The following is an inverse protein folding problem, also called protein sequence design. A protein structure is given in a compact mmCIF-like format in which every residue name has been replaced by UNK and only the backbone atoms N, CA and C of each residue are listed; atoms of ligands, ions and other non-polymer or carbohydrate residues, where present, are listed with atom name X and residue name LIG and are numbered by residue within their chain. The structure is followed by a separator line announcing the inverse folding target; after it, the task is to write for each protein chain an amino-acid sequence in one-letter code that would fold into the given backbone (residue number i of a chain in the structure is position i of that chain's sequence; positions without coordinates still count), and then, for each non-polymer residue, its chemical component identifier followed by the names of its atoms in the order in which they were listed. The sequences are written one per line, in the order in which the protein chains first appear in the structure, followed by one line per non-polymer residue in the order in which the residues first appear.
data_IF_339282800327
#
_entry.id   IF_339282800327
#
_cell.length_a   1.000
_cell.length_b   1.000
_cell.length_c   1.000
_cell.angle_alpha   90.00
_cell.angle_beta   90.00
_cell.angle_gamma   90.00
#
_symmetry.space_group_name_H-M   'P 1'
#
loop_
_entity.id
_entity.type
_entity.pdbx_description
1 polymer ?
#
# COMPACT_ATOMS: atom_id res chain seq x y z
N UNK A 1 7.68 14.79 2.60
CA UNK A 1 7.21 13.83 1.73
C UNK A 1 6.15 13.20 2.18
N UNK A 2 5.98 12.15 2.79
CA UNK A 2 4.74 11.33 3.51
C UNK A 2 4.17 12.24 4.77
N UNK A 3 4.60 13.41 5.36
CA UNK A 3 3.94 13.88 6.30
C UNK A 3 3.12 15.26 5.07
N UNK A 4 3.87 15.19 3.87
CA UNK A 4 3.13 16.46 2.64
C UNK A 4 1.94 15.63 2.49
N UNK A 5 2.32 14.00 2.22
CA UNK A 5 0.84 12.86 0.92
C UNK A 5 0.07 12.91 2.17
N UNK A 6 0.10 12.81 3.79
CA UNK A 6 -0.81 12.45 4.76
C UNK A 6 -1.75 13.50 5.13
N UNK A 7 -1.17 14.96 4.81
CA UNK A 7 -1.74 15.98 5.21
C UNK A 7 -3.05 16.34 3.85
N UNK A 8 -2.26 16.13 2.84
CA UNK A 8 -3.07 16.43 1.75
C UNK A 8 -4.32 15.35 1.45
N UNK A 9 -4.09 14.35 1.90
CA UNK A 9 -5.48 13.15 2.23
C UNK A 9 -6.47 14.10 3.33
N UNK A 10 -5.90 14.23 4.49
CA UNK A 10 -6.43 15.14 5.77
C UNK A 10 -7.38 16.11 5.05
N UNK A 11 -6.80 17.14 4.23
CA UNK A 11 -7.60 18.54 3.63
C UNK A 11 -8.76 17.53 2.85
N UNK A 12 -8.21 16.48 1.76
CA UNK A 12 -9.08 15.98 1.01
C UNK A 12 -10.48 15.49 1.53
N UNK A 13 -10.42 15.04 2.67
CA UNK A 13 -10.97 14.33 3.74
C UNK A 13 -11.93 14.94 4.09
N UNK A 14 -11.56 16.53 4.40
CA UNK A 14 -12.21 17.46 5.38
C UNK A 14 -13.31 18.23 4.28
N UNK A 15 -12.49 18.31 3.23
CA UNK A 15 -13.13 19.19 2.48
C UNK A 15 -14.31 18.64 1.37
N UNK A 16 -14.18 17.51 1.53
CA UNK A 16 -14.73 16.54 0.00
C UNK A 16 -15.91 15.91 0.82
N UNK A 17 -17.40 16.06 -0.15
CA UNK A 17 -18.66 15.55 0.77
C UNK A 17 -19.27 14.03 0.19
N UNK A 18 -17.72 13.53 -0.72
CA UNK A 18 -18.17 11.68 -1.03
C UNK A 18 -17.91 11.13 0.18
N UNK A 19 -18.57 10.16 0.22
CA UNK A 19 -18.65 8.92 1.15
C UNK A 19 -17.81 8.01 1.04
N UNK A 20 -16.70 8.08 -0.08
CA UNK A 20 -15.62 7.15 -0.28
C UNK A 20 -14.59 7.48 -0.91
N UNK A 21 -13.09 7.51 -0.41
CA UNK A 21 -11.98 8.30 -1.05
C UNK A 21 -11.52 7.62 -1.37
N UNK A 22 -11.27 7.05 -2.92
CA UNK A 22 -10.50 6.20 -3.65
C UNK A 22 -8.90 6.75 -3.68
N UNK A 23 -7.95 6.50 -3.39
CA UNK A 23 -6.28 6.53 -3.15
C UNK A 23 -5.51 6.34 -4.35
N UNK A 24 -5.26 6.56 -5.05
CA UNK A 24 -4.11 5.91 -6.38
C UNK A 24 -2.66 6.67 -6.02
N UNK A 25 -1.80 5.86 -6.66
CA UNK A 25 0.04 6.84 -7.03
C UNK A 25 -0.01 7.04 -8.22
N UNK A 26 0.63 8.03 -8.51
CA UNK A 26 0.67 8.48 -9.92
C UNK A 26 1.13 7.57 -10.58
N UNK A 27 1.86 6.63 -10.36
CA UNK A 27 2.99 5.62 -10.73
C UNK A 27 1.92 4.53 -10.87
N UNK A 28 0.70 4.10 -11.01
CA UNK A 28 -0.73 3.33 -11.11
C UNK A 28 -1.63 3.78 -12.31
N UNK A 29 -1.56 2.85 -13.10
CA UNK A 29 -2.06 2.51 -14.35
C UNK A 29 -3.43 1.94 -14.59
N UNK A 30 -4.76 2.24 -14.47
CA UNK A 30 -5.80 1.21 -14.04
C UNK A 30 -6.56 1.32 -15.93
N UNK A 31 -6.04 -0.44 -16.20
CA UNK A 31 -6.42 -0.46 -17.59
C UNK A 31 -8.13 -0.91 -17.90
N UNK A 32 -8.61 -1.35 -16.46
CA UNK A 32 -9.83 -1.98 -16.01
C UNK A 32 -11.00 -1.22 -15.96
N UNK A 33 -11.95 -0.80 -16.82
CA UNK A 33 -13.16 -0.02 -16.04
C UNK A 33 -13.65 -0.47 -15.38
N UNK A 34 -13.73 -2.05 -14.54
CA UNK A 34 -14.41 -2.82 -13.62
C UNK A 34 -14.05 -2.63 -11.94
N UNK A 35 -12.45 -1.63 -11.99
CA UNK A 35 -11.97 -2.08 -10.51
C UNK A 35 -12.50 -1.07 -9.62
N UNK A 36 -13.36 0.33 -9.76
CA UNK A 36 -13.78 1.13 -9.05
C UNK A 36 -15.29 0.40 -8.81
N UNK A 37 -15.99 -0.24 -9.81
CA UNK A 37 -17.10 -0.68 -9.39
C UNK A 37 -16.91 -1.91 -8.25
N UNK A 38 -16.34 -3.11 -8.67
CA UNK A 38 -15.82 -3.86 -7.75
C UNK A 38 -15.54 -3.23 -6.61
N UNK A 39 -14.25 -2.29 -5.90
CA UNK A 39 -14.56 -1.92 -4.65
C UNK A 39 -14.94 -1.50 -4.28
N UNK A 40 -16.15 -0.45 -4.51
CA UNK A 40 -17.51 -0.54 -4.07
C UNK A 40 -18.30 -1.25 -3.68
N UNK A 41 -18.73 -2.15 -4.32
CA UNK A 41 -19.16 -3.28 -3.97
C UNK A 41 -18.97 -3.63 -2.95
N UNK A 42 -17.55 -4.23 -3.56
CA UNK A 42 -17.09 -5.07 -1.79
C UNK A 42 -17.00 -3.95 -0.57
N UNK A 43 -16.41 -2.97 -0.32
CA UNK A 43 -16.73 -1.87 0.56
C UNK A 43 -17.92 -1.75 1.17
N UNK A 44 -19.11 -1.85 0.67
CA UNK A 44 -20.50 -1.97 0.41
C UNK A 44 -21.53 -2.93 1.08
N UNK A 45 -20.68 -4.24 1.15
CA UNK A 45 -21.20 -5.31 1.55
C UNK A 45 -21.49 -5.28 2.50
N UNK A 46 -20.89 -4.97 3.46
CA UNK A 46 -20.62 -4.79 5.06
C UNK A 46 -20.50 -3.26 5.45
N UNK A 47 -21.26 -3.04 6.52
CA UNK A 47 -21.00 -1.60 6.79
C UNK A 47 -19.75 -1.57 8.12
N UNK A 48 -19.35 -2.71 8.35
CA UNK A 48 -17.99 -2.36 9.21
C UNK A 48 -16.88 -2.53 7.91
N UNK A 49 -16.90 -2.53 7.03
CA UNK A 49 -15.70 -2.45 6.10
C UNK A 49 -15.84 -1.01 5.70
N UNK A 50 -14.33 -0.74 5.89
CA UNK A 50 -13.49 0.72 6.32
C UNK A 50 -12.71 1.11 5.27
N UNK A 51 -11.94 0.12 4.41
CA UNK A 51 -11.15 -0.01 3.61
C UNK A 51 -10.75 -1.04 2.31
N UNK A 52 -10.93 -0.81 1.33
CA UNK A 52 -10.45 -2.23 0.10
C UNK A 52 -9.49 -1.80 -0.62
N UNK A 53 -8.62 -2.72 -0.67
CA UNK A 53 -7.15 -2.69 -0.88
C UNK A 53 -6.17 -4.03 -1.23
N UNK A 54 -5.17 -3.74 -1.57
CA UNK A 54 -3.90 -5.15 -1.11
C UNK A 54 -3.18 -4.52 -0.59
N UNK A 55 -2.13 -5.57 -0.08
CA UNK A 55 -0.97 -5.94 1.06
C UNK A 55 0.38 -5.34 0.30
N UNK A 56 0.08 -5.51 -1.05
CA UNK A 56 1.05 -5.95 -2.13
C UNK A 56 1.52 -4.87 -3.45
N UNK A 57 2.07 -3.81 -3.20
CA UNK A 57 2.98 -3.04 -4.62
C UNK A 57 3.15 -3.61 -5.88
N UNK A 58 3.27 -4.77 -5.57
CA UNK A 58 4.05 -5.60 -6.87
C UNK A 58 3.39 -6.69 -7.21
N UNK A 59 3.06 -6.72 -8.32
CA UNK A 59 2.85 -8.44 -8.97
C UNK A 59 3.93 -9.12 -8.68
N UNK A 60 4.25 -10.33 -8.00
CA UNK A 60 5.27 -10.59 -7.65
C UNK A 60 5.63 -12.10 -7.74
N UNK A 61 6.22 -12.89 -8.96
CA UNK A 61 6.10 -14.80 -8.99
C UNK A 61 6.14 -15.01 -7.61
N UNK A 62 5.55 -16.34 -7.70
CA UNK A 62 5.72 -17.44 -6.66
C UNK A 62 7.03 -17.39 -5.74
N UNK A 63 8.21 -17.52 -7.28
CA UNK A 63 9.56 -17.77 -6.91
C UNK A 63 9.89 -16.75 -5.78
N UNK A 64 9.74 -15.31 -6.18
CA UNK A 64 10.10 -14.47 -5.99
C UNK A 64 9.66 -14.28 -4.13
N UNK A 65 8.11 -14.38 -4.56
CA UNK A 65 7.33 -14.84 -3.25
C UNK A 65 8.06 -15.72 -1.71
N UNK A 66 8.35 -16.66 -2.07
CA UNK A 66 9.09 -18.11 -1.50
C UNK A 66 10.63 -17.45 -1.32
N UNK A 67 11.83 -16.77 -2.12
CA UNK A 67 12.89 -16.57 -2.11
C UNK A 67 12.93 -15.53 -0.96
N UNK A 68 11.78 -14.24 -1.00
CA UNK A 68 11.69 -13.54 0.03
C UNK A 68 11.19 -13.98 1.46
N UNK A 69 10.47 -15.01 1.46
CA UNK A 69 10.28 -15.73 2.91
C UNK A 69 10.99 -16.27 3.28
N UNK A 70 12.37 -16.90 2.75
CA UNK A 70 13.33 -17.62 2.99
C UNK A 70 14.55 -16.49 3.89
N UNK A 71 14.50 -15.60 2.86
CA UNK A 71 15.31 -14.32 3.14
C UNK A 71 14.79 -13.80 4.65
N UNK A 72 13.79 -13.61 4.50
CA UNK A 72 13.29 -12.82 5.97
C UNK A 72 13.26 -13.98 7.09
N UNK A 73 12.91 -14.94 6.96
CA UNK A 73 13.22 -16.29 7.46
C UNK A 73 14.46 -16.07 8.39
N UNK A 74 16.07 -16.81 7.54
CA UNK A 74 16.93 -16.53 7.88
C UNK A 74 17.47 -15.18 8.48
N UNK A 75 16.95 -13.63 8.04
CA UNK A 75 17.67 -12.71 8.82
C UNK A 75 16.50 -12.27 10.23
N UNK A 76 15.60 -13.01 10.27
CA UNK A 76 14.74 -12.98 11.99
C UNK A 76 15.73 -13.68 12.71
N UNK A 77 16.48 -14.94 12.08
CA UNK A 77 17.26 -15.79 13.14
C UNK A 77 18.34 -15.29 13.63
N UNK A 78 18.81 -14.85 12.89
CA UNK A 78 20.07 -14.02 12.60
C UNK A 78 20.33 -12.91 13.58
N UNK A 79 19.47 -12.11 13.24
CA UNK A 79 18.54 -11.24 14.47
C UNK A 79 18.68 -11.44 16.16
N UNK A 80 17.62 -13.04 15.90
CA UNK A 80 17.53 -13.14 17.24
C UNK A 80 18.82 -13.52 18.34
N UNK A 81 19.53 -14.27 17.17
CA UNK A 81 21.25 -14.75 17.63
C UNK A 81 21.77 -13.46 18.18
N UNK A 82 21.97 -12.51 17.02
CA UNK A 82 22.71 -11.18 17.67
C UNK A 82 22.18 -10.30 18.59
N UNK A 83 20.73 -10.48 19.15
CA UNK A 83 20.32 -9.98 20.06
C UNK A 83 20.76 -10.39 21.14
N UNK A 84 20.66 -11.91 21.10
CA UNK A 84 21.31 -13.22 22.65
C UNK A 84 22.51 -12.27 22.56
N UNK A 85 23.69 -12.43 21.52
CA UNK A 85 24.59 -11.79 21.98
C UNK A 85 24.65 -10.22 22.74
N UNK A 86 23.84 -9.75 23.22
CA UNK A 86 23.99 -7.97 23.71
C UNK A 86 23.74 -6.55 22.12
N UNK A 87 23.13 -7.84 20.76
CA UNK A 87 22.40 -6.42 19.91
C UNK A 87 21.44 -6.04 19.82
N UNK A 88 21.56 -5.24 19.48
CA UNK A 88 20.04 -4.40 19.57
C UNK A 88 19.69 -4.46 17.56
N UNK A 89 19.08 -5.37 17.47
CA UNK A 89 18.60 -5.14 16.19
C UNK A 89 16.68 -5.58 16.29
N UNK A 90 16.08 -4.62 15.52
CA UNK A 90 14.79 -4.44 15.29
C UNK A 90 14.57 -5.78 14.45
N UNK A 91 13.44 -6.67 14.96
CA UNK A 91 13.25 -7.74 14.96
C UNK A 91 11.96 -7.39 13.81
N UNK A 92 11.72 -8.03 12.46
CA UNK A 92 11.27 -7.43 11.23
C UNK A 92 9.93 -8.59 11.66
N UNK A 93 8.57 -7.59 11.85
CA UNK A 93 7.33 -8.27 11.34
C UNK A 93 6.96 -9.43 10.13
N UNK A 94 7.24 -10.45 10.00
CA UNK A 94 7.19 -11.31 9.06
C UNK A 94 5.81 -11.11 7.81
N UNK A 95 4.49 -10.66 8.29
CA UNK A 95 3.59 -10.41 7.64
C UNK A 95 3.39 -9.05 7.38
N UNK A 96 2.84 -8.75 5.87
CA UNK A 96 2.56 -7.50 6.11
C UNK A 96 1.10 -7.36 6.59
N UNK A 97 0.54 -5.89 7.35
CA UNK A 97 -1.00 -6.58 7.70
C UNK A 97 -1.49 -5.26 7.31
N UNK A 98 -1.00 -4.18 6.86
CA UNK A 98 -1.47 -2.86 6.42
C UNK A 98 -1.57 -3.08 4.86
N UNK A 99 -2.87 -2.53 4.26
CA UNK A 99 -2.88 -2.18 3.05
C UNK A 99 -2.65 -0.78 2.76
N UNK A 100 -1.67 -1.20 1.37
CA UNK A 100 -0.81 -0.05 0.88
C UNK A 100 -1.54 0.78 0.24
N UNK A 101 -1.55 2.50 -0.01
CA UNK A 101 -1.84 3.53 -0.39
C UNK A 101 -1.92 3.83 -1.89
N UNK A 102 -0.82 2.41 -2.73
CA UNK A 102 -0.96 2.90 -3.82
C UNK A 102 -2.59 2.33 -4.37
N UNK A 103 -3.34 2.09 -4.28
CA UNK A 103 -4.62 1.65 -4.80
C UNK A 103 -5.45 1.38 -4.00
N UNK A 104 -6.00 1.78 -2.44
CA UNK A 104 -7.10 1.90 -1.50
C UNK A 104 -8.52 2.47 -1.66
N UNK A 105 -9.64 2.07 -1.65
CA UNK A 105 -10.60 2.62 -1.58
C UNK A 105 -10.86 3.11 0.17
N UNK A 106 -11.61 3.79 1.00
CA UNK A 106 -11.47 4.27 2.07
C UNK A 106 -13.46 4.61 2.27
N UNK A 107 -14.01 4.22 3.57
CA UNK A 107 -14.87 5.15 3.47
C UNK A 107 -14.99 6.17 4.33
N UNK A 108 -15.43 7.23 3.89
CA UNK A 108 -14.92 8.08 4.54
C UNK A 108 -15.85 8.80 5.65
N UNK A 109 -16.72 8.50 5.84
CA UNK A 109 -18.00 8.07 6.51
C UNK A 109 -17.39 8.15 8.01
N UNK A 110 -17.20 6.56 8.04
CA UNK A 110 -16.44 6.14 8.85
C UNK A 110 -14.95 6.65 9.47
N UNK A 111 -14.18 7.31 8.75
CA UNK A 111 -13.24 8.16 9.20
C UNK A 111 -13.29 9.12 9.79
N UNK A 112 -14.52 9.81 9.09
CA UNK A 112 -14.63 11.33 10.25
C UNK A 112 -15.69 11.08 11.18
N UNK A 113 -17.01 10.13 11.06
CA UNK A 113 -17.82 10.02 12.47
C UNK A 113 -16.62 9.49 13.68
N UNK A 114 -15.86 8.82 13.39
CA UNK A 114 -14.32 8.49 14.78
C UNK A 114 -13.25 10.04 14.42
N UNK A 115 -13.45 10.66 13.75
CA UNK A 115 -12.40 11.66 13.79
C UNK A 115 -11.10 11.40 13.32
N UNK A 116 -11.21 10.80 12.41
CA UNK A 116 -9.55 9.87 11.98
C UNK A 116 -9.01 11.13 11.34
N UNK A 117 -7.34 10.85 11.19
CA UNK A 117 -6.60 11.47 10.38
C UNK A 117 -5.70 10.53 9.74
N UNK A 118 -5.42 10.78 8.16
CA UNK A 118 -4.79 10.01 7.78
C UNK A 118 -3.33 10.18 7.77
N UNK A 119 -2.92 11.44 8.60
CA UNK A 119 -1.77 11.76 8.87
C UNK A 119 -1.52 11.79 10.32
N UNK A 120 -0.49 11.51 11.01
CA UNK A 120 0.03 11.12 13.02
C UNK A 120 1.26 11.40 12.81
N UNK A 121 1.41 12.62 13.70
CA UNK A 121 2.82 12.39 14.03
C UNK A 121 3.44 11.26 14.71
N UNK A 122 3.03 10.38 15.39
CA UNK A 122 3.59 9.15 15.96
C UNK A 122 3.99 8.23 14.68
N UNK A 123 3.43 8.14 13.22
CA UNK A 123 3.24 6.93 12.63
C UNK A 123 3.63 7.72 11.37
N UNK A 124 4.78 7.33 10.31
CA UNK A 124 5.56 8.17 9.54
C UNK A 124 4.86 7.35 8.43
N UNK A 125 4.01 6.29 8.42
CA UNK A 125 3.39 5.91 6.94
C UNK A 125 2.07 6.63 6.82
N UNK A 126 1.28 7.01 6.53
CA UNK A 126 -0.30 7.63 6.30
C UNK A 126 -0.92 6.46 6.01
N UNK A 127 -2.11 6.56 6.92
CA UNK A 127 -3.32 5.55 6.90
C UNK A 127 -2.73 4.25 7.94
N UNK A 128 -1.58 4.30 8.28
CA UNK A 128 -1.82 2.39 9.42
C UNK A 128 -2.35 3.30 10.60
N UNK A 129 -2.21 4.29 11.30
CA UNK A 129 -3.03 4.41 12.57
C UNK A 129 -4.54 4.17 12.16
N UNK A 130 -5.24 5.18 10.92
CA UNK A 130 -6.53 4.76 10.78
C UNK A 130 -6.65 2.89 11.02
N UNK A 131 -5.88 2.41 9.99
CA UNK A 131 -6.04 1.26 10.18
C UNK A 131 -6.07 0.35 11.22
N UNK A 132 -5.26 0.63 11.80
CA UNK A 132 -4.88 -0.13 13.61
C UNK A 132 -5.93 0.04 14.76
N UNK A 133 -6.56 1.68 14.46
CA UNK A 133 -7.15 1.65 15.53
C UNK A 133 -8.97 1.64 14.49
N UNK A 134 -9.20 1.41 13.52
CA UNK A 134 -10.56 0.76 13.22
C UNK A 134 -10.45 -0.71 13.50
N UNK A 135 -9.72 -1.74 12.88
CA UNK A 135 -9.54 -2.77 13.50
C UNK A 135 -9.60 -3.16 14.62
N UNK A 136 -8.79 -2.28 15.57
CA UNK A 136 -9.23 -2.38 17.16
C UNK A 136 -10.34 -2.31 17.70
N UNK A 137 -11.38 -1.31 16.61
CA UNK A 137 -12.67 -1.57 16.99
C UNK A 137 -13.49 -2.46 16.51
N UNK A 138 -12.97 -3.25 15.80
CA UNK A 138 -13.65 -4.19 15.28
C UNK A 138 -14.56 -4.16 13.76
N UNK A 139 -13.76 -2.69 13.39
CA UNK A 139 -14.34 -2.95 11.48
C UNK A 139 -13.05 -4.02 10.95
N UNK A 140 -13.57 -3.57 9.98
CA UNK A 140 -12.72 -5.05 8.66
C UNK A 140 -12.40 -4.48 7.82
N UNK A 141 -10.94 -4.68 7.48
CA UNK A 141 -10.39 -4.31 5.75
C UNK A 141 -11.07 -5.60 4.70
N UNK A 142 -10.79 -5.08 3.88
CA UNK A 142 -11.11 -6.09 2.70
C UNK A 142 -10.02 -6.00 1.75
N UNK A 143 -9.12 -7.38 2.01
CA UNK A 143 -7.78 -7.35 1.74
C UNK A 143 -8.13 -8.10 0.41
N UNK A 144 -8.18 -7.72 -1.12
CA UNK A 144 -7.64 -8.21 -1.80
C UNK A 144 -6.04 -8.86 -2.33
N UNK A 145 -6.37 -10.02 -3.14
CA UNK A 145 -4.97 -10.96 -3.66
C UNK A 145 -4.61 -9.78 -4.73
N UNK A 146 -2.73 -10.08 -4.38
CA UNK A 146 -2.90 -9.21 -5.47
C UNK A 146 -2.60 -9.65 -7.01
N UNK A 147 -3.07 -10.98 -7.60
CA UNK A 147 -3.56 -11.85 -8.34
C UNK A 147 -4.97 -10.74 -9.15
N UNK A 148 -5.53 -10.63 -7.84
CA UNK A 148 -7.09 -9.59 -8.25
C UNK A 148 -6.82 -8.21 -8.36
N UNK A 149 -5.69 -7.65 -7.50
CA UNK A 149 -5.74 -6.19 -7.92
C UNK A 149 -5.13 -5.86 -9.49
N UNK A 150 -3.86 -6.56 -9.48
CA UNK A 150 -3.15 -6.31 -10.85
C UNK A 150 -3.54 -6.98 -11.86
N UNK A 151 -5.27 -7.60 -11.80
CA UNK A 151 -6.13 -7.85 -13.06
C UNK A 151 -6.50 -6.69 -13.83
N UNK A 152 -6.52 -5.62 -12.59
CA UNK A 152 -6.99 -4.26 -13.22
C UNK A 152 -6.45 -3.58 -13.67
N UNK A 153 -5.04 -3.24 -12.61
CA UNK A 153 -4.06 -2.25 -12.71
C UNK A 153 -2.95 -2.93 -13.25
N UNK A 154 -2.02 -2.20 -12.86
CA UNK A 154 -0.26 -1.65 -12.73
C UNK A 154 0.07 -1.25 -12.48
N UNK A 155 1.09 -1.17 -11.41
CA UNK A 155 1.95 -0.42 -10.51
C UNK A 155 3.52 -0.30 -10.99
N UNK A 156 3.66 1.37 -11.52
CA UNK A 156 5.14 1.04 -11.70
C UNK A 156 6.07 1.40 -10.91
N UNK A 157 6.29 0.71 -9.52
CA UNK A 157 6.68 1.08 -8.28
C UNK A 157 8.15 2.16 -8.23
N UNK A 158 8.33 3.22 -8.27
CA UNK A 158 8.88 4.40 -8.14
C UNK A 158 9.57 4.85 -9.57
N UNK A 159 8.48 4.95 -10.73
CA UNK A 159 8.36 5.44 -12.10
C UNK A 159 8.93 7.23 -12.05
N UNK A 160 8.39 8.02 -11.04
CA UNK A 160 8.85 9.10 -11.25
C UNK A 160 10.23 9.45 -10.51
N UNK A 161 10.20 8.67 -9.73
CA UNK A 161 11.64 8.31 -9.05
C UNK A 161 12.65 7.87 -10.23
N UNK A 162 12.51 6.81 -10.69
CA UNK A 162 12.98 6.01 -12.09
C UNK A 162 13.27 6.94 -13.22
N UNK A 163 12.35 8.03 -13.39
CA UNK A 163 12.45 9.41 -14.61
C UNK A 163 13.44 10.02 -14.05
N UNK A 164 13.02 10.87 -13.12
CA UNK A 164 13.87 11.64 -12.09
C UNK A 164 15.04 11.89 -11.74
N UNK A 165 15.09 10.05 -12.16
CA UNK A 165 16.64 9.53 -11.02
C UNK A 165 17.78 9.61 -11.79
N UNK A 166 18.48 10.61 -12.73
CA UNK A 166 20.11 10.48 -12.73
C UNK A 166 20.82 9.94 -12.26
N UNK A 167 20.23 8.94 -10.99
CA UNK A 167 21.82 8.44 -10.11
C UNK A 167 21.20 7.02 -9.94
N UNK A 168 21.95 6.43 -10.95
CA UNK A 168 22.24 4.73 -11.05
C UNK A 168 22.76 4.01 -9.79
N UNK A 169 21.77 3.80 -8.44
CA UNK A 169 22.12 2.44 -7.85
C UNK A 169 20.81 1.60 -7.53
N UNK A 170 20.21 1.24 -8.66
CA UNK A 170 18.82 1.14 -8.89
C UNK A 170 18.72 0.11 -9.89
N UNK A 171 19.28 -0.55 -10.52
CA UNK A 171 19.13 -0.92 -11.90
C UNK A 171 18.08 -1.35 -12.40
N UNK A 172 17.80 -2.70 -11.91
CA UNK A 172 16.05 -3.11 -11.70
C UNK A 172 15.06 -2.83 -11.84
N UNK A 173 14.86 -1.29 -11.46
CA UNK A 173 13.84 -0.52 -11.47
C UNK A 173 13.67 0.70 -12.84
N UNK A 174 15.25 0.47 -13.82
CA UNK A 174 15.28 1.80 -14.62
C UNK A 174 14.64 0.62 -15.85
N UNK A 175 15.13 -0.68 -15.81
CA UNK A 175 15.03 -1.83 -16.47
C UNK A 175 13.16 -1.84 -16.53
N UNK A 176 12.61 -1.69 -15.65
CA UNK A 176 11.08 -1.91 -15.49
C UNK A 176 10.73 -0.88 -16.33
N UNK A 177 10.53 0.60 -16.06
CA UNK A 177 10.24 1.55 -16.30
C UNK A 177 10.38 1.65 -18.34
N UNK A 178 11.66 1.25 -18.34
CA UNK A 178 11.66 0.99 -19.65
C UNK A 178 11.44 0.10 -20.67
N UNK A 179 11.05 -0.83 -20.02
CA UNK A 179 10.09 -1.97 -20.81
C UNK A 179 8.83 -2.00 -21.12
N UNK A 180 7.91 -0.76 -19.77
CA UNK A 180 6.62 -0.02 -19.91
C UNK A 180 6.87 0.65 -20.97
N UNK A 181 7.92 1.54 -21.04
CA UNK A 181 7.96 2.66 -22.40
C UNK A 181 7.93 2.33 -23.22
N UNK A 182 9.30 1.11 -24.40
CA UNK A 182 8.85 0.97 -24.93
C UNK A 182 8.07 -0.35 -25.50
N UNK A 183 7.07 -0.45 -24.14
CA UNK A 183 5.94 -1.87 -24.81
C UNK A 183 5.03 -0.58 -25.18
N UNK A 184 4.53 1.00 -25.20
CA UNK A 184 3.80 2.11 -25.01
C UNK A 184 4.22 2.74 -26.54
N UNK A 185 4.90 2.57 -27.24
CA UNK A 185 6.07 2.84 -28.40
C UNK A 185 5.14 2.35 -29.77
N UNK A 186 4.92 0.93 -29.83
CA UNK A 186 4.41 0.48 -30.55
C UNK A 186 2.81 0.23 -30.84
#
# INVERSE_FOLDING_TARGET
SYQAHGRALDLIAKTSTADYLLIIHSDTFIYSNKLISKMLKEIKRNKNNFVVGCLQQTKKSLLRRFARLIKKFFRKYTRLVLNFFGGNYRLSNFKEVHIKSFCALYNLKLIKQHNLSFYNDTVETPSYYIQDYLQSKKFKRVIWTDKKMFSFLDHVEEGTRAENGKNFKRPKRLLRYKNFTQISST
#
